data_IF_321374576765
#
_entry.id   IF_321374576765
#
_cell.length_a   1.000
_cell.length_b   1.000
_cell.length_c   1.000
_cell.angle_alpha   90.00
_cell.angle_beta   90.00
_cell.angle_gamma   90.00
#
_symmetry.space_group_name_H-M   'P 1'
#
loop_
_entity.id
_entity.type
_entity.pdbx_description
1 polymer ?
#
# COMPACT_ATOMS: atom_id res chain seq x y z
N UNK A 1 14.81 8.78 -13.76
CA UNK A 1 13.79 8.95 -15.19
C UNK A 1 12.75 10.26 -14.66
N UNK A 2 12.04 10.56 -15.04
CA UNK A 2 11.26 11.44 -14.87
C UNK A 2 9.75 11.19 -14.26
N UNK A 3 9.29 11.34 -13.36
CA UNK A 3 7.42 10.79 -13.19
C UNK A 3 7.06 11.64 -13.86
N UNK A 4 5.17 11.28 -14.02
CA UNK A 4 4.44 12.54 -14.79
C UNK A 4 3.24 12.43 -13.54
N UNK A 5 3.06 13.30 -12.84
CA UNK A 5 1.66 13.24 -12.00
C UNK A 5 0.35 13.08 -13.05
N UNK A 6 -0.59 12.58 -12.84
CA UNK A 6 -2.04 12.61 -13.58
C UNK A 6 -3.17 12.61 -12.12
N UNK A 7 -4.08 12.16 -13.18
CA UNK A 7 -5.29 11.73 -12.64
C UNK A 7 -6.12 10.67 -13.27
N UNK A 8 -7.01 9.82 -12.65
CA UNK A 8 -7.68 8.66 -13.27
C UNK A 8 -8.96 8.85 -12.60
N UNK A 9 -10.16 9.48 -13.40
CA UNK A 9 -11.74 9.32 -12.96
C UNK A 9 -12.64 8.22 -13.21
N UNK A 10 -13.07 7.43 -12.20
CA UNK A 10 -13.87 6.28 -12.25
C UNK A 10 -15.01 6.47 -12.09
N UNK A 11 -16.24 5.44 -12.88
CA UNK A 11 -17.26 5.88 -13.25
C UNK A 11 -18.54 6.88 -12.45
N UNK A 12 -18.18 5.97 -11.11
CA UNK A 12 -18.81 6.50 -9.91
C UNK A 12 -18.33 8.27 -9.52
N UNK A 13 -17.24 8.64 -9.80
CA UNK A 13 -17.30 9.94 -9.71
C UNK A 13 -15.91 10.53 -8.90
N UNK A 14 -15.16 9.17 -8.58
CA UNK A 14 -14.10 9.55 -7.59
C UNK A 14 -12.77 9.97 -8.90
N UNK A 15 -12.15 10.54 -8.27
CA UNK A 15 -10.69 10.46 -8.84
C UNK A 15 -9.78 10.33 -8.29
N UNK A 16 -8.57 9.16 -8.38
CA UNK A 16 -7.61 8.77 -7.87
C UNK A 16 -6.57 9.67 -8.39
N UNK A 17 -5.44 9.74 -7.63
CA UNK A 17 -4.07 10.57 -7.66
C UNK A 17 -3.14 9.45 -8.14
N UNK A 18 -2.67 10.54 -9.39
CA UNK A 18 -1.83 9.20 -10.38
C UNK A 18 0.04 9.67 -9.86
N UNK A 19 0.87 8.67 -9.95
CA UNK A 19 2.22 8.85 -10.73
C UNK A 19 2.76 7.85 -11.64
N UNK A 20 2.99 8.53 -12.82
CA UNK A 20 3.34 7.29 -13.62
C UNK A 20 5.30 7.38 -14.03
N UNK A 21 5.66 5.94 -14.05
CA UNK A 21 7.33 5.98 -14.50
C UNK A 21 7.25 4.87 -15.44
N UNK A 22 8.29 5.40 -16.29
CA UNK A 22 8.31 4.12 -17.41
C UNK A 22 7.55 4.79 -18.81
N UNK A 23 7.45 3.82 -20.02
CA UNK A 23 6.99 3.44 -21.62
C UNK A 23 5.79 3.74 -20.67
N UNK A 24 4.61 4.31 -21.40
CA UNK A 24 3.15 3.92 -21.11
C UNK A 24 2.75 2.84 -22.12
N UNK A 25 3.37 2.87 -23.45
CA UNK A 25 3.10 1.06 -23.81
C UNK A 25 3.59 -0.01 -23.09
N UNK A 26 4.11 -0.28 -22.35
CA UNK A 26 4.41 -1.59 -21.24
C UNK A 26 3.93 -2.10 -20.92
N UNK A 27 3.93 -3.25 -19.90
CA UNK A 27 2.87 -4.23 -19.46
C UNK A 27 3.02 -3.63 -17.58
N UNK A 28 1.72 -2.61 -17.53
CA UNK A 28 1.31 -2.55 -16.41
C UNK A 28 1.56 -2.57 -15.01
N UNK A 29 2.04 -2.06 -14.42
CA UNK A 29 2.26 -2.61 -12.86
C UNK A 29 1.34 -1.63 -12.16
N UNK A 30 0.31 -1.46 -11.14
CA UNK A 30 -0.27 -0.86 -10.50
C UNK A 30 0.09 -1.28 -9.04
N UNK A 31 0.69 0.22 -8.59
CA UNK A 31 0.80 0.11 -6.72
C UNK A 31 0.06 0.95 -5.79
N UNK A 32 -0.71 0.00 -5.29
CA UNK A 32 -1.74 0.57 -4.23
C UNK A 32 -0.70 1.31 -3.08
N UNK A 33 -0.94 2.84 -2.64
CA UNK A 33 -0.10 3.07 -1.47
C UNK A 33 -0.31 2.45 0.06
N UNK A 34 0.40 2.15 0.64
CA UNK A 34 -0.53 1.92 2.29
C UNK A 34 -1.24 2.96 2.98
N UNK A 35 -0.39 4.07 3.57
CA UNK A 35 -1.20 5.55 3.94
C UNK A 35 -1.38 6.27 2.53
N UNK A 36 -0.54 6.32 1.49
CA UNK A 36 -0.40 7.07 0.62
C UNK A 36 0.94 6.31 -1.07
N UNK A 37 0.42 6.45 -1.40
CA UNK A 37 1.25 5.96 -2.74
C UNK A 37 3.27 6.10 -2.92
N UNK A 38 3.29 7.26 -2.00
CA UNK A 38 4.44 7.53 -1.27
C UNK A 38 5.17 6.50 -0.28
N UNK A 39 4.28 4.66 0.24
CA UNK A 39 5.02 4.20 0.47
C UNK A 39 5.45 2.88 -0.69
N UNK A 40 5.29 3.55 -1.91
CA UNK A 40 6.24 2.41 -2.39
C UNK A 40 7.49 3.59 -2.64
N UNK A 41 8.51 3.20 -2.66
CA UNK A 41 10.19 4.32 -2.88
C UNK A 41 10.01 4.48 -4.40
N UNK A 42 10.68 5.90 -4.77
CA UNK A 42 11.03 5.96 -5.98
C UNK A 42 12.08 5.05 -6.95
N UNK A 43 12.95 4.85 -6.09
CA UNK A 43 13.99 3.72 -6.86
C UNK A 43 13.37 2.69 -7.14
N UNK A 44 12.15 1.84 -6.45
CA UNK A 44 11.65 0.83 -6.81
C UNK A 44 10.66 0.84 -7.86
N UNK A 45 10.24 2.04 -8.40
CA UNK A 45 9.54 2.25 -9.19
C UNK A 45 10.46 2.65 -10.86
N UNK A 46 11.38 3.43 -10.11
CA UNK A 46 12.32 3.77 -11.63
C UNK A 46 13.00 2.21 -11.85
N UNK A 47 12.56 1.28 -10.88
CA UNK A 47 14.10 0.09 -11.04
C UNK A 47 12.88 -1.08 -11.68
N UNK A 48 11.63 -0.96 -11.64
CA UNK A 48 10.59 -1.69 -12.13
C UNK A 48 10.33 -0.97 -14.13
N UNK A 49 10.84 0.49 -13.93
CA UNK A 49 10.68 0.93 -15.32
C UNK A 49 11.96 0.88 -16.06
N UNK A 50 12.95 0.49 -15.27
CA UNK A 50 14.04 0.01 -16.18
C UNK A 50 13.94 -1.59 -16.67
N UNK A 51 13.46 -2.49 -15.93
CA UNK A 51 13.16 -3.63 -16.52
C UNK A 51 11.56 -3.66 -17.55
N UNK A 52 11.52 -2.57 -18.14
CA UNK A 52 10.36 -2.29 -19.39
C UNK A 52 9.00 -2.46 -18.83
N UNK A 53 8.64 -2.06 -17.50
CA UNK A 53 7.44 -1.97 -17.10
C UNK A 53 6.84 -0.33 -16.98
N UNK A 54 5.43 -0.15 -17.46
CA UNK A 54 4.30 0.98 -16.93
C UNK A 54 4.07 1.14 -15.90
N UNK A 55 4.64 1.63 -15.10
CA UNK A 55 4.32 1.75 -13.09
C UNK A 55 3.44 2.57 -13.08
N UNK A 56 2.73 2.46 -12.56
CA UNK A 56 1.72 3.44 -11.46
C UNK A 56 1.35 3.15 -10.16
N UNK A 57 1.72 4.38 -9.66
CA UNK A 57 1.47 4.14 -8.02
C UNK A 57 0.33 4.79 -8.07
N UNK A 58 -0.48 4.73 -7.13
CA UNK A 58 -1.84 5.39 -6.90
C UNK A 58 -1.96 5.88 -5.25
N UNK A 59 -2.87 7.07 -4.80
CA UNK A 59 -3.55 7.13 -3.88
C UNK A 59 -4.99 6.27 -3.68
N UNK A 60 -5.27 5.60 -2.60
CA UNK A 60 -6.53 5.47 -2.53
C UNK A 60 -7.45 6.73 -2.25
N UNK A 61 -9.17 6.63 -2.44
CA UNK A 61 -9.74 7.68 -1.69
C UNK A 61 -9.32 7.93 -0.37
N UNK A 62 -9.92 9.12 -0.19
CA UNK A 62 -9.51 9.98 0.79
C UNK A 62 -8.08 10.26 1.34
N UNK A 63 -7.18 9.70 0.61
CA UNK A 63 -5.65 10.14 0.71
C UNK A 63 -5.13 10.82 -0.11
N UNK A 64 -3.85 11.53 -0.24
CA UNK A 64 -2.95 11.93 -1.35
C UNK A 64 -3.66 13.07 -1.76
N UNK A 65 -3.33 12.90 -3.43
CA UNK A 65 -4.26 13.44 -3.80
C UNK A 65 -5.78 13.19 -4.91
N UNK A 66 -6.08 11.75 -4.27
CA UNK A 66 -7.24 11.34 -4.29
C UNK A 66 -8.11 12.48 -3.87
N UNK A 67 -9.50 11.86 -4.62
CA UNK A 67 -11.08 12.64 -3.84
C UNK A 67 -10.99 12.44 -2.33
N UNK A 68 -11.34 13.33 -1.78
CA UNK A 68 -11.85 13.30 -0.24
C UNK A 68 -13.03 12.90 -0.35
N UNK A 69 -13.78 11.92 0.83
CA UNK A 69 -15.35 12.00 0.95
C UNK A 69 -15.23 12.55 2.52
N UNK A 70 -14.90 11.33 3.28
CA UNK A 70 -15.04 11.55 4.54
C UNK A 70 -13.97 10.71 5.44
N UNK A 71 -12.72 10.91 5.82
CA UNK A 71 -11.60 9.96 6.24
C UNK A 71 -12.31 9.52 7.52
N UNK A 72 -12.97 10.44 8.11
CA UNK A 72 -13.03 9.72 9.45
C UNK A 72 -14.19 8.72 9.78
N UNK A 73 -15.27 9.19 8.95
CA UNK A 73 -16.51 7.86 8.35
C UNK A 73 -16.17 7.99 6.57
N UNK A 74 -15.83 7.16 6.08
CA UNK A 74 -15.67 6.77 5.05
C UNK A 74 -17.33 6.14 4.27
N UNK A 75 -17.84 6.63 3.21
CA UNK A 75 -19.23 6.18 2.49
C UNK A 75 -19.17 5.20 2.07
N UNK A 76 -17.80 4.57 1.82
CA UNK A 76 -17.49 3.00 1.02
C UNK A 76 -16.63 2.16 1.56
N UNK A 77 -16.69 1.08 0.95
CA UNK A 77 -16.09 -0.39 1.98
C UNK A 77 -14.25 -0.81 1.38
N UNK A 78 -14.20 -1.89 2.08
CA UNK A 78 -12.83 -2.61 1.13
C UNK A 78 -13.25 -2.77 -0.22
N UNK A 79 -14.34 -3.14 -0.74
CA UNK A 79 -14.54 -3.36 -1.62
C UNK A 79 -14.83 -2.25 -2.95
N UNK A 80 -15.21 -1.27 -2.62
CA UNK A 80 -15.01 -0.15 -3.22
C UNK A 80 -14.05 0.52 -3.75
N UNK A 81 -12.95 0.36 -3.27
CA UNK A 81 -11.47 -0.10 -3.19
C UNK A 81 -10.60 -1.10 -4.04
N UNK A 82 -11.56 -2.02 -3.92
CA UNK A 82 -10.59 -3.03 -4.92
C UNK A 82 -11.55 -3.28 -6.62
N UNK A 83 -12.87 -2.39 -6.64
CA UNK A 83 -13.41 -2.06 -7.87
C UNK A 83 -12.82 -0.73 -8.71
N UNK A 84 -12.09 0.03 -7.87
CA UNK A 84 -11.48 1.39 -8.20
C UNK A 84 -9.96 0.93 -9.06
N UNK A 85 -9.25 -0.42 -7.94
CA UNK A 85 -8.05 -0.82 -8.56
C UNK A 85 -8.54 -1.89 -10.14
N UNK A 86 -9.32 -2.33 -9.64
CA UNK A 86 -9.79 -3.08 -11.23
C UNK A 86 -10.61 -2.18 -12.43
N UNK A 87 -11.08 -1.47 -12.01
CA UNK A 87 -11.35 -0.27 -13.35
C UNK A 87 -10.00 0.98 -13.40
N UNK A 88 -9.09 1.10 -12.54
CA UNK A 88 -8.06 1.43 -13.29
C UNK A 88 -7.08 0.37 -13.88
N UNK A 89 -6.87 -0.66 -13.39
CA UNK A 89 -6.45 -1.76 -14.87
C UNK A 89 -6.81 -1.99 -16.22
N UNK A 90 -8.48 -1.80 -16.22
CA UNK A 90 -8.78 -2.18 -17.44
C UNK A 90 -9.06 -0.79 -18.08
N UNK A 91 -8.97 0.12 -17.37
CA UNK A 91 -8.62 1.72 -18.10
C UNK A 91 -8.53 2.27 -19.01
N UNK A 92 -7.35 1.38 -19.54
CA UNK A 92 -6.29 1.77 -20.82
C UNK A 92 -6.10 0.52 -21.68
N UNK A 93 -6.30 -0.69 -21.95
CA UNK A 93 -6.64 -1.53 -22.62
C UNK A 93 -6.71 -2.82 -22.28
N UNK A 94 -7.40 -3.56 -22.48
CA UNK A 94 -7.77 -5.13 -22.47
C UNK A 94 -7.21 -6.15 -21.48
N UNK A 95 -5.30 -5.63 -21.69
CA UNK A 95 -4.45 -6.56 -21.02
C UNK A 95 -4.63 -6.09 -19.20
N UNK A 96 -4.36 -7.51 -18.85
CA UNK A 96 -4.31 -7.28 -17.14
C UNK A 96 -2.84 -6.91 -16.58
N UNK A 97 -3.31 -6.00 -15.70
CA UNK A 97 -2.29 -5.62 -15.02
C UNK A 97 -1.61 -6.40 -13.82
N UNK A 98 -0.40 -5.91 -13.23
CA UNK A 98 0.15 -6.79 -12.21
C UNK A 98 -0.46 -5.61 -10.99
N UNK A 99 -0.97 -6.21 -10.14
CA UNK A 99 -1.36 -5.58 -9.03
C UNK A 99 -0.55 -5.95 -8.23
N UNK A 100 -0.45 -4.72 -6.97
CA UNK A 100 0.54 -4.44 -5.89
C UNK A 100 -0.28 -3.66 -4.95
N UNK A 101 -0.04 -4.22 -3.69
CA UNK A 101 -0.60 -3.29 -2.31
C UNK A 101 0.53 -3.77 -1.30
N UNK A 102 1.23 -2.48 -0.72
CA UNK A 102 1.82 -2.34 0.99
C UNK A 102 1.02 -1.81 1.96
N UNK A 103 0.83 -2.66 2.82
CA UNK A 103 0.22 -2.35 4.47
C UNK A 103 -1.00 -2.66 4.23
N UNK A 104 -2.13 -1.72 4.60
CA UNK A 104 -3.25 -1.93 4.21
C UNK A 104 -4.30 -1.89 2.68
N UNK A 105 -3.36 -1.21 1.94
CA UNK A 105 -3.65 -1.85 0.63
C UNK A 105 -3.29 -2.74 -0.28
N UNK A 106 -2.38 -3.71 0.86
CA UNK A 106 -2.33 -5.33 0.47
C UNK A 106 -3.91 -6.15 0.62
N UNK A 107 -4.43 -5.50 1.66
CA UNK A 107 -5.55 -6.56 1.43
C UNK A 107 -6.73 -6.20 0.52
N UNK A 108 -6.66 -4.65 0.17
CA UNK A 108 -7.55 -4.40 -1.34
C UNK A 108 -7.15 -4.87 -2.40
N UNK A 109 -5.51 -5.13 -2.51
CA UNK A 109 -5.23 -6.13 -3.60
C UNK A 109 -5.45 -7.82 -3.50
N UNK A 110 -5.69 -7.75 -2.57
CA UNK A 110 -6.54 -9.52 -2.24
C UNK A 110 -7.52 -10.04 -2.92
N UNK A 111 -8.43 -8.71 -1.87
CA UNK A 111 -9.86 -8.65 -2.68
C UNK A 111 -10.05 -8.07 -3.82
N UNK A 112 -9.29 -7.16 -4.47
CA UNK A 112 -9.04 -6.78 -5.91
C UNK A 112 -8.64 -8.05 -6.71
N UNK A 113 -7.74 -8.92 -6.40
CA UNK A 113 -7.28 -10.17 -7.34
C UNK A 113 -8.23 -11.25 -6.61
N UNK A 114 -9.16 -11.24 -6.09
CA UNK A 114 -9.86 -12.55 -5.73
C UNK A 114 -11.83 -12.06 -6.42
N UNK A 115 -11.95 -10.64 -6.85
CA UNK A 115 -13.69 -10.62 -7.07
C UNK A 115 -13.15 -9.95 -8.50
N UNK A 116 -12.07 -9.29 -8.95
CA UNK A 116 -11.82 -9.02 -10.32
C UNK A 116 -10.69 -10.09 -11.06
N UNK A 117 -10.24 -11.22 -10.83
CA UNK A 117 -9.37 -12.06 -11.13
C UNK A 117 -8.31 -12.03 -12.52
N UNK A 118 -10.12 -11.40 -13.30
CA UNK A 118 -9.58 -11.22 -15.28
C UNK A 118 -8.68 -9.68 -14.99
N UNK A 119 -9.16 -9.45 -14.16
CA UNK A 119 -8.16 -7.63 -14.42
C UNK A 119 -6.57 -7.74 -14.18
N UNK A 120 -6.04 -9.10 -13.52
CA UNK A 120 -4.76 -9.08 -12.87
C UNK A 120 -4.16 -10.15 -13.31
N UNK A 121 -2.91 -9.97 -13.79
CA UNK A 121 -1.84 -11.16 -14.11
C UNK A 121 -0.82 -11.57 -13.19
N UNK A 122 -0.86 -10.84 -11.89
CA UNK A 122 0.31 -11.13 -11.20
C UNK A 122 -0.03 -10.61 -10.13
N UNK A 123 -0.24 -10.77 -8.91
CA UNK A 123 -0.43 -10.14 -7.49
C UNK A 123 0.90 -9.91 -6.92
N UNK A 124 1.49 -8.58 -5.66
CA UNK A 124 2.07 -8.57 -5.25
C UNK A 124 1.83 -7.73 -3.80
N UNK A 125 2.31 -8.70 -2.60
CA UNK A 125 1.81 -8.28 -1.15
C UNK A 125 2.72 -7.81 -0.59
N UNK A 126 3.16 -6.87 -0.14
CA UNK A 126 3.73 -6.24 0.63
C UNK A 126 3.92 -5.62 2.03
N UNK A 127 4.55 -6.03 3.07
CA UNK A 127 4.14 -5.94 4.48
C UNK A 127 2.46 -5.76 4.73
N UNK A 128 1.85 -6.69 5.26
CA UNK A 128 0.69 -6.83 5.29
C UNK A 128 0.28 -8.27 5.86
N UNK A 129 -1.07 -8.33 5.83
CA UNK A 129 -1.83 -9.65 6.03
C UNK A 129 -3.18 -9.83 5.86
N UNK A 130 -3.42 -11.10 5.86
CA UNK A 130 -5.12 -11.87 5.10
C UNK A 130 -6.20 -11.37 5.56
N UNK A 131 -6.68 -10.23 6.95
CA UNK A 131 -7.63 -10.21 7.90
C UNK A 131 -7.26 -9.15 7.98
N UNK A 132 -8.83 -8.70 7.75
CA UNK A 132 -9.00 -6.98 8.13
C UNK A 132 -8.60 -5.97 9.54
N UNK A 133 -8.81 -5.05 9.56
CA UNK A 133 -8.70 -4.58 11.12
C UNK A 133 -9.30 -4.87 11.86
N UNK A 134 -9.11 -5.43 13.09
CA UNK A 134 -9.31 -5.90 14.40
C UNK A 134 -8.96 -7.47 14.83
N UNK A 135 -9.79 -7.87 15.63
CA UNK A 135 -9.08 -9.52 15.80
C UNK A 135 -8.52 -10.28 14.65
N UNK A 136 -7.37 -10.73 15.22
CA UNK A 136 -6.39 -11.79 14.55
C UNK A 136 -7.01 -13.14 14.25
N UNK A 137 -6.43 -14.05 13.37
CA UNK A 137 -7.14 -15.04 13.80
C UNK A 137 -5.66 -16.19 14.29
N UNK A 138 -6.25 -17.20 15.74
CA UNK A 138 -5.26 -17.86 16.08
C UNK A 138 -3.96 -18.04 15.63
N UNK A 139 -3.79 -18.37 14.59
CA UNK A 139 -2.77 -18.89 13.50
C UNK A 139 -1.33 -17.64 13.15
N UNK A 140 -2.31 -16.32 13.53
CA UNK A 140 -1.70 -15.18 12.97
C UNK A 140 -1.16 -14.17 14.17
N UNK A 141 0.27 -13.78 13.74
CA UNK A 141 0.78 -12.94 14.60
C UNK A 141 0.11 -11.45 15.22
N UNK A 142 -0.51 -10.94 15.77
CA UNK A 142 -1.13 -9.52 15.75
C UNK A 142 0.12 -8.48 16.14
N UNK A 143 -0.02 -7.19 16.39
CA UNK A 143 0.71 -5.99 16.00
C UNK A 143 1.92 -6.56 17.59
N UNK A 144 3.00 -6.03 17.44
CA UNK A 144 4.07 -5.65 18.28
C UNK A 144 3.00 -4.50 19.45
N UNK A 145 2.55 -5.34 20.53
CA UNK A 145 1.96 -4.70 21.76
C UNK A 145 2.75 -3.36 21.83
N UNK A 146 4.04 -3.56 22.18
CA UNK A 146 5.20 -2.74 22.78
C UNK A 146 5.14 -1.00 21.94
N UNK A 147 5.03 -1.56 20.60
CA UNK A 147 5.79 -0.70 19.57
C UNK A 147 3.93 -0.04 19.16
N UNK A 148 3.06 -0.70 19.27
CA UNK A 148 1.87 -0.11 19.30
C UNK A 148 1.65 0.90 20.75
N UNK A 149 1.54 0.77 21.22
CA UNK A 149 1.57 1.37 23.07
C UNK A 149 2.50 2.72 22.83
N UNK A 150 3.68 2.45 21.94
CA UNK A 150 4.87 3.67 22.22
C UNK A 150 4.18 4.53 20.92
N UNK A 151 3.98 3.91 19.99
CA UNK A 151 3.43 4.53 18.43
C UNK A 151 2.51 5.44 18.89
N UNK A 152 1.05 5.36 19.26
CA UNK A 152 0.22 5.83 20.00
C UNK A 152 -0.02 6.72 21.10
N UNK A 153 1.55 6.34 21.93
CA UNK A 153 1.95 7.07 23.23
C UNK A 153 2.55 8.49 22.35
N UNK A 154 2.89 8.54 21.25
CA UNK A 154 3.54 9.70 20.34
C UNK A 154 2.38 11.05 21.05
N UNK A 155 3.46 12.23 21.15
CA UNK A 155 2.64 13.63 21.11
C UNK A 155 2.18 13.88 19.61
N UNK A 156 0.79 14.15 19.70
CA UNK A 156 0.26 14.30 18.56
C UNK A 156 0.72 15.75 17.57
N UNK A 157 0.88 16.21 16.72
CA UNK A 157 1.47 17.13 16.25
C UNK A 157 0.03 18.08 15.62
N UNK A 158 0.74 19.33 15.62
CA UNK A 158 0.01 20.10 15.04
C UNK A 158 0.11 19.76 13.51
N UNK A 159 -1.62 19.48 13.38
CA UNK A 159 -1.24 18.65 12.09
C UNK A 159 -1.61 19.48 10.62
N UNK A 160 -1.87 20.99 10.64
CA UNK A 160 -1.77 22.45 9.98
C UNK A 160 0.06 22.59 9.79
N UNK A 161 0.86 22.36 10.35
CA UNK A 161 2.52 22.19 10.48
C UNK A 161 2.97 21.41 9.82
N UNK A 162 3.56 21.69 8.74
CA UNK A 162 4.54 20.55 7.89
C UNK A 162 5.53 19.77 8.55
N UNK A 163 6.28 20.97 9.82
CA UNK A 163 7.25 20.33 9.98
C UNK A 163 6.98 19.18 11.08
N UNK A 164 6.08 19.86 12.27
CA UNK A 164 5.37 19.00 13.30
C UNK A 164 5.16 17.99 12.91
N UNK A 165 4.28 17.63 11.53
CA UNK A 165 3.96 16.47 10.84
C UNK A 165 5.06 15.63 10.41
N UNK A 166 5.99 15.84 10.37
CA UNK A 166 6.99 15.20 9.49
C UNK A 166 7.72 14.86 10.42
N UNK A 167 8.32 15.43 11.81
CA UNK A 167 8.98 15.05 13.12
C UNK A 167 8.01 13.79 13.29
N UNK A 168 6.46 13.91 13.59
CA UNK A 168 5.95 12.86 14.30
C UNK A 168 6.09 11.77 13.54
N UNK A 169 5.82 11.76 11.84
CA UNK A 169 6.42 10.28 11.22
C UNK A 169 7.85 9.87 11.45
N UNK A 170 8.95 10.58 11.42
CA UNK A 170 9.84 10.35 12.00
C UNK A 170 10.20 9.56 13.38
N UNK A 171 9.57 10.38 14.45
CA UNK A 171 9.26 9.57 15.58
C UNK A 171 8.64 8.26 15.26
N UNK A 172 7.66 7.90 14.18
CA UNK A 172 6.54 6.96 13.97
C UNK A 172 7.74 5.94 13.56
N UNK A 173 8.42 6.51 12.30
CA UNK A 173 9.42 5.54 11.74
C UNK A 173 10.18 4.53 13.27
N UNK A 174 10.80 5.60 13.70
CA UNK A 174 11.68 4.90 15.23
C UNK A 174 11.04 3.99 15.62
N UNK A 175 9.93 3.93 16.26
CA UNK A 175 9.03 2.92 16.96
C UNK A 175 9.38 1.78 16.36
N UNK A 176 8.96 1.63 14.43
CA UNK A 176 9.10 0.24 13.79
C UNK A 176 10.12 -0.16 13.44
N UNK A 177 11.19 1.07 13.87
CA UNK A 177 12.61 0.26 13.30
C UNK A 177 12.93 0.59 11.94
N UNK A 178 11.84 1.50 11.42
CA UNK A 178 12.17 2.25 10.09
C UNK A 178 13.49 3.68 9.69
N UNK A 179 13.96 4.23 9.16
CA UNK A 179 14.29 5.08 8.73
C UNK A 179 14.35 6.31 8.91
N UNK A 180 14.01 7.39 10.34
CA UNK A 180 13.19 8.61 10.47
C UNK A 180 13.56 9.42 9.64
N UNK A 181 14.95 9.33 8.52
CA UNK A 181 15.01 11.08 7.77
C UNK A 181 14.51 10.45 6.20
N UNK A 182 14.47 9.37 6.45
CA UNK A 182 13.25 9.45 5.08
C UNK A 182 11.83 9.06 5.38
N UNK A 183 11.29 9.04 6.78
CA UNK A 183 10.09 8.88 6.96
C UNK A 183 9.45 10.47 6.52
N UNK A 184 10.69 11.52 7.45
CA UNK A 184 10.74 12.76 7.57
C UNK A 184 10.41 13.58 6.17
N UNK A 185 11.42 13.21 5.07
CA UNK A 185 11.02 13.35 3.64
C UNK A 185 10.46 12.80 2.83
N UNK A 186 9.81 11.51 3.32
CA UNK A 186 8.52 11.41 2.99
C UNK A 186 7.16 12.15 3.17
N UNK A 187 7.37 12.27 4.53
CA UNK A 187 5.90 12.92 5.30
C UNK A 187 6.00 14.62 4.48
N UNK A 188 6.91 15.11 4.83
CA UNK A 188 7.10 16.16 4.00
C UNK A 188 6.59 16.18 2.31
N UNK A 189 6.77 15.69 1.60
CA UNK A 189 6.35 15.48 0.56
C UNK A 189 4.69 15.28 0.25
N UNK A 190 4.45 14.21 1.32
CA UNK A 190 2.81 13.75 1.55
C UNK A 190 2.46 14.87 1.97
N UNK A 191 2.26 16.40 2.89
CA UNK A 191 2.23 16.92 3.17
C UNK A 191 1.86 17.95 2.40
N UNK A 192 2.39 18.48 1.28
CA UNK A 192 2.97 19.09 0.08
C UNK A 192 1.98 18.46 -0.88
N UNK A 193 1.45 17.39 -1.33
CA UNK A 193 0.77 17.17 -2.07
C UNK A 193 -0.79 16.53 -1.43
N UNK A 194 -1.14 16.43 -0.90
CA UNK A 194 -2.30 16.38 0.13
C UNK A 194 -3.38 17.63 -0.47
N UNK A 195 -4.50 17.00 -0.51
CA UNK A 195 -5.73 17.88 -0.60
C UNK A 195 -6.09 19.18 -0.07
N UNK A 196 -5.73 19.22 1.50
CA UNK A 196 -5.94 20.22 2.15
C UNK A 196 -5.13 19.80 3.78
N UNK A 197 -4.42 20.81 4.05
CA UNK A 197 -3.95 20.85 5.42
C UNK A 197 -5.15 19.92 6.80
N UNK A 198 -6.42 20.29 6.17
CA UNK A 198 -7.13 20.07 7.61
C UNK A 198 -6.75 19.10 8.35
N UNK A 199 -7.06 18.65 9.82
CA UNK A 199 -6.68 18.14 10.64
C UNK A 199 -6.72 16.35 9.90
N UNK A 200 -7.93 16.20 9.50
CA UNK A 200 -8.78 15.07 9.38
C UNK A 200 -8.22 13.96 7.96
N UNK A 201 -7.73 14.79 6.92
CA UNK A 201 -6.88 14.44 5.86
C UNK A 201 -5.53 14.13 6.22
N UNK A 202 -4.65 14.94 6.84
CA UNK A 202 -3.56 14.60 7.37
C UNK A 202 -3.13 13.73 8.45
N UNK A 203 -4.30 13.04 9.30
CA UNK A 203 -4.49 11.82 10.03
C UNK A 203 -4.64 11.03 9.15
N UNK A 204 -5.40 11.10 8.17
CA UNK A 204 -5.68 9.87 6.94
C UNK A 204 -4.44 9.53 6.24
N UNK A 205 -3.56 10.81 5.96
CA UNK A 205 -2.01 10.63 5.29
C UNK A 205 -1.55 10.03 6.19
N UNK A 206 -1.20 9.81 7.14
CA UNK A 206 -0.19 9.80 8.54
C UNK A 206 -0.75 8.50 8.88
N UNK A 207 -1.66 8.13 9.27
CA UNK A 207 -2.47 7.14 10.34
C UNK A 207 -3.18 6.00 9.77
N UNK A 208 -3.42 6.29 8.54
CA UNK A 208 -4.02 5.43 7.88
C UNK A 208 -5.62 4.97 8.54
N UNK A 209 -6.27 6.07 9.37
CA UNK A 209 -7.42 5.84 10.19
C UNK A 209 -8.39 5.55 9.38
N UNK A 210 -8.35 5.88 7.80
CA UNK A 210 -9.49 5.47 7.12
C UNK A 210 -10.16 3.97 7.05
N UNK A 211 -8.82 3.18 6.97
CA UNK A 211 -9.13 2.09 7.16
C UNK A 211 -9.56 1.53 8.70
N UNK A 212 -9.58 2.07 9.69
CA UNK A 212 -9.89 1.82 10.85
C UNK A 212 -11.30 1.81 11.10
N UNK A 213 -11.91 2.95 10.43
CA UNK A 213 -14.05 2.41 9.76
C UNK A 213 -14.56 1.90 8.97
N UNK A 214 -13.28 1.47 7.99
CA UNK A 214 -13.50 0.95 6.78
C UNK A 214 -14.56 -0.62 6.95
N UNK A 215 -15.72 -0.58 6.03
CA UNK A 215 -16.57 -2.23 5.77
C UNK A 215 -15.55 -2.96 5.36
N UNK A 216 -15.08 -3.44 5.96
CA UNK A 216 -14.26 -4.93 5.10
C UNK A 216 -15.18 -6.22 4.73
N UNK A 217 -16.27 -6.34 5.52
CA UNK A 217 -17.13 -7.66 4.90
C UNK A 217 -17.55 -7.66 3.31
N UNK A 218 -17.79 -9.25 3.11
CA UNK A 218 -17.36 -10.38 3.93
C UNK A 218 -15.65 -10.42 3.66
N UNK A 219 -15.33 -11.22 5.11
CA UNK A 219 -14.04 -12.09 5.32
C UNK A 219 -13.67 -12.66 3.87
N UNK A 220 -12.35 -12.72 3.73
CA UNK A 220 -11.80 -12.91 2.63
C UNK A 220 -10.18 -14.40 2.73
N UNK A 221 -10.09 -14.49 3.81
CA UNK A 221 -8.63 -15.09 4.18
C UNK A 221 -9.13 -16.55 3.85
N UNK A 222 -10.49 -17.21 3.76
CA UNK A 222 -10.64 -18.30 3.35
C UNK A 222 -10.26 -19.25 1.54
N UNK A 223 -10.67 -17.46 1.07
CA UNK A 223 -10.55 -17.15 -0.36
C UNK A 223 -9.54 -17.44 -1.06
N UNK A 224 -8.19 -17.45 -0.46
CA UNK A 224 -6.80 -17.00 -0.92
C UNK A 224 -6.41 -18.00 -1.85
N UNK A 225 -6.78 -19.25 -1.36
CA UNK A 225 -6.59 -20.24 -2.17
C UNK A 225 -7.33 -20.68 -3.70
N UNK A 226 -8.24 -19.56 -3.66
CA UNK A 226 -8.78 -19.37 -5.23
C UNK A 226 -8.08 -18.42 -6.12
N UNK A 227 -6.62 -17.54 -5.78
CA UNK A 227 -5.72 -17.16 -6.51
C UNK A 227 -4.91 -18.06 -7.07
N UNK A 228 -5.35 -17.64 -8.15
CA UNK A 228 -4.47 -18.51 -9.27
C UNK A 228 -3.47 -17.67 -10.05
N UNK A 229 -3.35 -16.34 -10.03
CA UNK A 229 -2.05 -15.26 -10.68
C UNK A 229 -0.91 -15.78 -10.25
N UNK A 230 0.39 -15.63 -10.41
CA UNK A 230 1.45 -15.43 -10.04
C UNK A 230 1.61 -14.42 -8.99
N UNK A 231 1.99 -14.60 -7.55
CA UNK A 231 2.16 -14.25 -6.14
C UNK A 231 3.35 -14.43 -5.78
N UNK A 232 3.36 -12.79 -5.07
CA UNK A 232 5.06 -12.84 -4.40
C UNK A 232 4.52 -11.87 -3.23
N UNK A 233 4.95 -12.53 -2.40
CA UNK A 233 4.97 -11.90 -0.68
C UNK A 233 6.34 -11.30 -0.65
N UNK A 234 6.20 -9.90 -0.34
CA UNK A 234 7.57 -8.99 0.09
C UNK A 234 6.96 -9.21 1.73
N UNK A 235 7.94 -9.28 2.45
CA UNK A 235 7.72 -8.84 4.18
C UNK A 235 9.21 -8.58 4.61
N UNK A 236 9.56 -7.41 5.36
CA UNK A 236 10.36 -7.52 6.35
C UNK A 236 10.64 -7.92 7.80
N UNK A 237 11.47 -8.82 7.85
CA UNK A 237 11.86 -9.42 8.82
C UNK A 237 11.66 -8.42 10.40
N UNK A 238 12.18 -7.51 10.56
CA UNK A 238 11.57 -6.52 11.60
C UNK A 238 10.48 -6.06 11.85
N UNK A 239 9.15 -6.02 10.57
CA UNK A 239 8.23 -5.63 10.73
C UNK A 239 7.41 -5.77 12.16
N UNK A 240 7.37 -4.58 12.69
CA UNK A 240 6.27 -4.86 14.69
C UNK A 240 5.26 -4.33 13.78
N UNK A 241 4.39 -4.15 12.66
CA UNK A 241 3.06 -3.53 12.47
C UNK A 241 2.55 -5.07 12.07
N UNK A 242 3.19 -5.03 10.81
CA UNK A 242 2.21 -6.83 10.56
C UNK A 242 3.73 -7.74 10.93
N UNK A 243 3.87 -8.50 11.71
CA UNK A 243 4.91 -9.05 12.11
C UNK A 243 4.83 -10.23 10.83
N UNK A 244 6.31 -10.37 10.61
CA UNK A 244 7.02 -11.05 9.36
C UNK A 244 5.52 -12.73 9.17
N UNK A 245 5.33 -13.61 10.13
CA UNK A 245 4.50 -14.25 10.23
C UNK A 245 3.57 -14.64 9.35
N UNK A 246 2.84 -13.07 9.03
CA UNK A 246 1.96 -12.61 8.74
C UNK A 246 1.97 -13.25 7.01
N UNK A 247 3.10 -12.59 6.55
CA UNK A 247 3.48 -13.13 5.16
C UNK A 247 3.81 -14.40 5.29
N UNK A 248 4.14 -14.87 6.19
CA UNK A 248 4.54 -16.83 5.68
C UNK A 248 2.77 -17.42 5.76
N UNK A 249 2.00 -16.32 6.44
CA UNK A 249 0.63 -17.18 6.50
C UNK A 249 0.70 -17.08 4.89
N UNK A 250 0.85 -15.50 4.68
CA UNK A 250 0.15 -15.61 3.01
C UNK A 250 0.72 -16.09 2.35
N UNK A 251 2.15 -16.63 2.21
CA UNK A 251 3.08 -17.65 1.35
C UNK A 251 2.38 -18.91 1.39
N UNK A 252 1.53 -19.12 2.30
CA UNK A 252 1.18 -20.32 2.86
C UNK A 252 -0.12 -20.86 2.11
N UNK A 253 -1.02 -20.07 2.10
CA UNK A 253 -2.47 -19.74 1.92
C UNK A 253 -2.82 -19.80 0.80
N UNK A 254 -1.76 -18.59 -0.17
CA UNK A 254 -2.07 -18.84 -1.27
C UNK A 254 -1.05 -19.39 -2.07
N UNK A 255 -2.08 -20.67 -2.86
CA UNK A 255 -1.15 -21.58 -3.64
C UNK A 255 -0.18 -20.96 -4.69
N UNK A 256 0.97 -21.47 -4.25
CA UNK A 256 2.46 -21.32 -5.53
C UNK A 256 2.59 -20.01 -5.34
N UNK A 257 2.08 -19.07 -4.35
CA UNK A 257 2.79 -17.85 -4.05
C UNK A 257 4.59 -18.01 -3.32
N UNK A 258 5.47 -16.95 -3.61
CA UNK A 258 6.53 -17.10 -3.16
C UNK A 258 6.36 -16.06 -2.26
N UNK A 259 7.82 -16.34 -1.19
CA UNK A 259 7.92 -15.25 -0.01
C UNK A 259 9.67 -14.49 -0.51
N UNK A 260 9.49 -13.21 -0.31
CA UNK A 260 10.41 -12.82 -0.77
C UNK A 260 10.77 -11.73 1.42
N UNK A 261 11.14 -12.41 1.87
CA UNK A 261 12.30 -11.52 3.31
C UNK A 261 13.33 -10.93 2.97
N UNK A 262 13.23 -9.88 3.55
CA UNK A 262 13.82 -8.72 3.76
C UNK A 262 14.49 -8.62 4.86
N UNK A 263 15.87 -8.76 5.16
CA UNK A 263 16.50 -9.35 6.37
C UNK A 263 16.49 -8.08 7.10
N UNK A 264 17.04 -6.82 6.41
CA UNK A 264 17.38 -5.83 7.42
C UNK A 264 16.00 -4.37 6.98
N UNK A 265 14.67 -5.26 6.83
CA UNK A 265 13.93 -4.35 6.98
C UNK A 265 12.87 -4.04 7.89
N UNK A 266 12.15 -3.12 8.45
CA UNK A 266 10.66 -3.38 9.29
C UNK A 266 9.67 -3.00 8.03
N UNK A 267 8.81 -1.95 8.67
CA UNK A 267 7.43 -1.99 8.01
C UNK A 267 7.63 -1.24 6.16
N UNK A 268 8.95 -0.52 5.89
CA UNK A 268 9.01 -0.42 4.96
C UNK A 268 10.17 -0.95 3.82
N UNK A 269 9.70 -0.88 2.88
CA UNK A 269 10.70 -1.10 1.86
C UNK A 269 12.13 -0.61 2.03
N UNK A 270 13.06 -0.54 2.30
CA UNK A 270 14.11 0.25 2.02
C UNK A 270 14.48 0.83 0.62
N UNK A 271 14.84 1.87 0.14
CA UNK A 271 15.40 2.26 -1.23
C UNK A 271 16.93 1.45 -1.50
N UNK A 272 17.83 0.54 -0.72
CA UNK A 272 18.46 -0.49 -1.24
C UNK A 272 18.05 -1.73 -1.66
N UNK A 273 16.57 -2.29 -1.14
CA UNK A 273 16.12 -3.63 -1.58
C UNK A 273 15.32 -3.03 -3.02
N UNK A 274 15.47 -1.83 -3.15
CA UNK A 274 14.42 -1.46 -4.72
C UNK A 274 14.73 -2.54 -5.80
N UNK A 275 16.34 -2.73 -6.26
CA UNK A 275 16.15 -3.76 -7.30
C UNK A 275 15.96 -4.92 -6.97
N UNK A 276 16.06 -5.72 -5.73
CA UNK A 276 15.88 -7.20 -5.30
C UNK A 276 14.35 -7.27 -5.73
N UNK A 277 13.89 -6.32 -4.83
CA UNK A 277 12.29 -6.65 -4.84
C UNK A 277 11.87 -6.12 -6.16
N UNK A 278 12.48 -4.98 -7.40
CA UNK A 278 12.06 -5.74 -8.45
C UNK A 278 12.11 -6.15 -9.24
N UNK A 279 13.44 -6.64 -9.63
CA UNK A 279 13.62 -8.37 -9.83
C UNK A 279 12.74 -9.33 -9.84
N UNK A 280 12.33 -9.62 -8.38
CA UNK A 280 11.32 -10.57 -7.74
C UNK A 280 10.07 -10.43 -8.36
N UNK A 281 9.55 -8.79 -8.94
CA UNK A 281 8.06 -8.90 -9.46
C UNK A 281 8.88 -8.76 -10.46
N UNK A 282 9.47 -8.75 -11.63
CA UNK A 282 9.74 -8.97 -13.03
C UNK A 282 9.31 -9.91 -13.33
N UNK A 283 9.82 -11.17 -12.44
CA UNK A 283 10.09 -12.86 -12.36
C UNK A 283 8.71 -13.10 -12.46
N UNK A 284 7.71 -12.56 -11.72
CA UNK A 284 6.39 -12.85 -12.50
C UNK A 284 5.68 -12.98 -13.69
#
# INVERSE_FOLDING_TARGET
MRSTIDSFRIPEGVTLGLEHFGDTAAPLVLLAGGTTMLSWPDALCEALARGGRHVVRYDLRDVGASTTVDPEAPGYTLRDLAADAAARARGRDDRPAHQAGIGVSGMVAQVAALDYPKAFSALTLAGTRSVAPGPVDDDLPDHDEAAMKERFGLPKPDWSDRASVAEFAAAGAAVFGDDPEKARDTAERIFDRASSTERSIQMANHLGMVFASLDCEPRWRERLPELAMPTLVVHGRGDRFFPVGNGEALARDITGARLLVLEEAATAIPSTSADEVAAAMLAL
#
